data_IF_204694613817
#
_entry.id   IF_204694613817
#
_cell.length_a   1.000
_cell.length_b   1.000
_cell.length_c   1.000
_cell.angle_alpha   90.00
_cell.angle_beta   90.00
_cell.angle_gamma   90.00
#
_symmetry.space_group_name_H-M   'P 1'
#
loop_
_entity.id
_entity.type
_entity.pdbx_description
1 polymer ?
#
# COMPACT_ATOMS: atom_id res chain seq x y z
N UNK A 1 -24.04 0.46 -3.98
CA UNK A 1 -22.71 1.23 -3.66
C UNK A 1 -22.44 0.89 -2.14
N UNK A 2 -21.59 0.09 -1.46
CA UNK A 2 -21.44 -0.36 0.05
C UNK A 2 -20.36 0.92 -0.06
N UNK A 3 -20.18 1.74 0.51
CA UNK A 3 -19.28 2.62 1.01
C UNK A 3 -18.44 1.99 1.72
N UNK A 4 -18.67 1.06 2.48
CA UNK A 4 -18.15 0.36 4.05
C UNK A 4 -16.87 -0.10 3.63
N UNK A 5 -16.57 -0.44 1.75
CA UNK A 5 -15.34 -1.15 1.23
C UNK A 5 -14.33 0.23 0.94
N UNK A 6 -14.05 1.13 0.87
CA UNK A 6 -13.24 2.04 0.99
C UNK A 6 -12.04 2.20 1.93
N UNK A 7 -11.93 0.94 2.30
CA UNK A 7 -11.05 0.78 3.51
C UNK A 7 -9.38 1.01 3.35
N UNK A 8 -8.98 1.50 1.87
CA UNK A 8 -7.87 1.21 0.98
C UNK A 8 -7.13 2.41 0.23
N UNK A 9 -5.74 2.60 0.61
CA UNK A 9 -5.29 4.36 0.50
C UNK A 9 -3.94 3.83 -0.19
N UNK A 10 -3.46 4.19 -1.42
CA UNK A 10 -2.49 4.67 -2.14
C UNK A 10 -1.49 5.40 -1.03
N UNK A 11 -0.38 5.33 -1.06
CA UNK A 11 1.07 5.96 -0.92
C UNK A 11 2.00 6.27 -1.70
N UNK A 12 2.53 6.95 -2.34
CA UNK A 12 3.29 7.15 -3.55
C UNK A 12 4.63 8.32 -2.59
N UNK A 13 5.58 7.81 -2.98
CA UNK A 13 7.01 8.24 -2.41
C UNK A 13 6.95 9.20 -3.81
N UNK A 14 7.31 10.48 -3.87
CA UNK A 14 7.48 11.55 -4.70
C UNK A 14 8.95 12.02 -4.30
N UNK A 15 9.45 12.57 -5.60
CA UNK A 15 10.82 12.75 -5.72
C UNK A 15 10.91 14.56 -4.85
N UNK A 16 9.55 15.03 -5.06
CA UNK A 16 9.81 16.36 -4.14
C UNK A 16 9.65 16.55 -2.71
N UNK A 17 10.08 15.43 -1.83
CA UNK A 17 10.52 15.22 -0.49
C UNK A 17 8.87 14.92 0.26
N UNK A 18 7.99 14.08 -0.57
CA UNK A 18 6.92 13.99 0.17
C UNK A 18 6.08 12.69 0.23
N UNK A 19 5.48 12.32 0.81
CA UNK A 19 4.66 11.29 0.95
C UNK A 19 2.92 11.56 0.15
N UNK A 20 2.79 11.31 -0.98
CA UNK A 20 1.49 11.32 -1.70
C UNK A 20 0.41 10.15 -1.01
N UNK A 21 -0.47 11.02 -0.79
CA UNK A 21 -1.65 9.94 -0.52
C UNK A 21 -3.12 9.83 -0.96
N UNK A 22 -3.42 8.84 -1.94
CA UNK A 22 -4.62 8.97 -2.72
C UNK A 22 -5.70 7.71 -2.01
N UNK A 23 -6.67 8.10 -1.98
CA UNK A 23 -7.42 7.96 -1.62
C UNK A 23 -8.59 8.18 -0.80
N UNK A 24 -9.40 7.87 0.01
CA UNK A 24 -9.68 6.22 0.39
C UNK A 24 -10.58 5.67 -1.03
N UNK A 25 -10.02 4.11 -1.54
CA UNK A 25 -10.28 3.50 -2.41
C UNK A 25 -10.75 2.21 -2.20
N UNK A 26 -11.68 1.43 -2.66
CA UNK A 26 -11.85 0.05 -2.65
C UNK A 26 -10.24 -0.65 -2.88
N UNK A 27 -10.57 -2.19 -2.52
CA UNK A 27 -9.25 -2.87 -3.01
C UNK A 27 -9.04 -3.23 -4.24
N UNK A 28 -9.95 -3.20 -5.44
CA UNK A 28 -9.84 -3.16 -6.79
C UNK A 28 -9.29 -2.14 -7.39
N UNK A 29 -9.72 -1.01 -6.68
CA UNK A 29 -9.69 0.54 -7.78
C UNK A 29 -7.72 0.97 -6.41
N UNK A 30 -7.22 0.93 -5.40
CA UNK A 30 -6.36 0.58 -5.27
C UNK A 30 -4.91 0.05 -6.13
N UNK A 31 -5.70 -1.03 -5.77
CA UNK A 31 -4.69 -2.27 -6.61
C UNK A 31 -4.13 -1.77 -8.25
N UNK A 32 -5.29 -1.23 -9.05
CA UNK A 32 -5.09 -0.58 -10.16
C UNK A 32 -4.46 0.69 -10.43
N UNK A 33 -4.49 0.99 -8.92
CA UNK A 33 -3.52 2.59 -9.25
C UNK A 33 -2.19 2.27 -8.55
N UNK A 34 -1.82 1.16 -7.92
CA UNK A 34 -0.83 0.86 -7.28
C UNK A 34 0.20 0.38 -8.73
N UNK A 35 -0.86 -0.68 -9.70
CA UNK A 35 0.15 -1.78 -10.52
C UNK A 35 0.68 -0.16 -11.67
N UNK A 36 -0.46 0.69 -12.37
CA UNK A 36 -0.07 2.14 -12.84
C UNK A 36 1.45 2.74 -12.52
N UNK A 37 1.69 3.15 -11.06
CA UNK A 37 2.55 3.76 -10.09
C UNK A 37 4.24 2.68 -10.22
N UNK A 38 3.95 1.14 -10.09
CA UNK A 38 4.78 0.34 -10.06
C UNK A 38 5.57 0.19 -11.79
N UNK A 39 4.47 -0.07 -12.60
CA UNK A 39 4.75 0.21 -14.08
C UNK A 39 5.50 1.29 -14.64
N UNK A 40 4.94 2.42 -13.87
CA UNK A 40 6.09 3.47 -14.14
C UNK A 40 7.02 3.86 -13.72
N UNK A 41 7.69 2.69 -12.67
CA UNK A 41 9.05 2.91 -12.29
C UNK A 41 9.04 3.80 -10.62
N UNK A 42 7.37 3.86 -10.44
CA UNK A 42 7.34 4.83 -9.03
C UNK A 42 7.64 3.63 -7.60
N UNK A 43 7.49 4.87 -6.54
CA UNK A 43 7.87 4.08 -5.47
C UNK A 43 6.63 4.61 -4.76
N UNK A 44 5.62 3.18 -4.56
CA UNK A 44 3.79 3.24 -4.45
C UNK A 44 3.94 2.30 -2.85
N UNK A 45 3.13 2.29 -1.98
CA UNK A 45 2.34 1.31 -1.12
C UNK A 45 1.09 1.36 -1.04
N UNK A 46 0.14 0.24 -0.67
CA UNK A 46 -1.31 0.24 -0.73
C UNK A 46 -1.35 0.00 0.61
N UNK A 47 -1.84 0.82 1.94
CA UNK A 47 -2.34 0.75 3.01
C UNK A 47 -3.54 0.71 3.29
N UNK A 48 -4.50 -0.28 4.02
CA UNK A 48 -5.53 -0.56 4.38
C UNK A 48 -5.65 -0.15 5.67
N UNK A 49 -7.09 0.57 6.02
CA UNK A 49 -7.76 0.97 7.03
C UNK A 49 -8.31 -0.68 7.86
N UNK A 50 -7.65 -1.02 9.08
CA UNK A 50 -8.07 -1.70 10.01
C UNK A 50 -9.23 -0.79 11.05
N UNK A 51 -10.12 -1.60 11.39
CA UNK A 51 -11.09 -0.94 12.23
C UNK A 51 -11.22 -1.57 13.19
N UNK A 52 -10.37 -1.05 14.21
CA UNK A 52 -9.86 -1.80 15.72
C UNK A 52 -10.70 -0.85 16.70
N UNK A 53 -10.08 -0.78 17.95
CA UNK A 53 -9.83 -0.18 18.94
C UNK A 53 -9.58 1.19 18.40
N UNK A 54 -8.20 1.03 17.87
CA UNK A 54 -8.19 2.86 17.14
C UNK A 54 -7.44 2.48 15.52
N UNK A 55 -8.51 3.75 14.53
CA UNK A 55 -8.32 3.62 13.05
C UNK A 55 -6.79 4.00 12.87
N UNK A 56 -6.12 2.13 12.32
CA UNK A 56 -5.04 2.64 11.94
C UNK A 56 -4.81 1.93 10.76
N UNK A 57 -3.93 2.25 9.87
CA UNK A 57 -3.52 2.07 8.40
C UNK A 57 -2.41 1.18 8.47
N UNK A 58 -2.82 0.05 7.87
CA UNK A 58 -1.59 -1.38 7.84
C UNK A 58 -1.05 -1.45 6.05
N UNK A 59 0.22 -1.38 6.06
CA UNK A 59 0.86 -1.35 4.67
C UNK A 59 0.40 -2.93 4.51
N UNK A 60 0.00 -3.00 3.15
CA UNK A 60 -0.39 -4.45 2.85
C UNK A 60 0.69 -5.10 1.70
N UNK A 61 1.15 -3.79 1.14
CA UNK A 61 1.74 -4.51 -0.54
C UNK A 61 2.42 -2.77 -0.63
N UNK A 62 3.98 -2.71 -1.18
CA UNK A 62 4.64 -2.30 -1.43
C UNK A 62 5.41 -2.25 -2.44
N UNK A 63 6.00 -1.43 -3.45
CA UNK A 63 6.97 -1.73 -4.43
C UNK A 63 8.08 -0.06 -4.79
N UNK A 64 9.16 -0.23 -4.63
CA UNK A 64 10.29 0.64 -4.62
C UNK A 64 10.78 0.56 -3.32
N UNK A 65 11.86 1.69 -3.51
CA UNK A 65 12.61 1.79 -2.12
C UNK A 65 12.08 2.92 -1.61
N UNK A 66 11.36 2.58 -0.23
CA UNK A 66 10.80 3.65 0.61
C UNK A 66 11.80 3.73 1.85
N UNK A 67 13.10 3.36 1.92
CA UNK A 67 14.04 3.20 2.61
C UNK A 67 13.52 2.89 4.09
N UNK A 68 14.72 3.17 5.41
CA UNK A 68 14.12 2.77 6.51
C UNK A 68 13.22 4.16 7.39
N UNK A 69 12.90 4.89 6.53
CA UNK A 69 12.03 5.79 6.85
C UNK A 69 10.50 5.14 7.93
N UNK A 70 10.62 4.22 7.16
CA UNK A 70 8.75 3.73 7.62
C UNK A 70 9.03 1.89 8.23
N UNK A 71 10.18 1.93 8.31
CA UNK A 71 9.81 -0.36 8.31
C UNK A 71 9.50 -0.41 9.56
N UNK A 72 7.85 -0.49 9.23
CA UNK A 72 7.21 -1.20 10.43
C UNK A 72 6.94 -2.92 10.12
N UNK A 73 6.93 -3.76 11.12
CA UNK A 73 7.24 -4.71 10.86
C UNK A 73 6.84 -5.82 9.60
N UNK A 74 7.57 -5.80 8.64
CA UNK A 74 7.63 -6.87 7.36
C UNK A 74 6.91 -7.79 7.88
N UNK A 75 5.84 -8.39 8.49
CA UNK A 75 4.80 -10.02 8.43
C UNK A 75 5.38 -10.14 6.60
N UNK A 76 6.22 -10.79 6.63
CA UNK A 76 6.92 -11.10 5.14
C UNK A 76 5.58 -11.53 4.19
N UNK A 77 6.11 -11.14 3.25
CA UNK A 77 6.04 -11.83 1.83
C UNK A 77 6.33 -13.26 1.93
N UNK A 78 5.16 -14.16 2.16
CA UNK A 78 5.19 -15.42 1.81
C UNK A 78 5.57 -15.70 0.15
N UNK A 79 6.61 -15.32 -0.08
CA UNK A 79 6.52 -15.96 -1.33
C UNK A 79 6.69 -17.54 -0.91
N UNK A 80 5.76 -18.19 -1.37
CA UNK A 80 5.81 -19.32 -1.80
C UNK A 80 6.76 -20.36 -2.89
N UNK A 81 7.88 -19.92 -2.35
CA UNK A 81 9.02 -20.83 -3.17
C UNK A 81 8.84 -21.96 -2.23
N UNK A 82 7.79 -23.12 -2.56
CA UNK A 82 8.33 -24.64 -1.74
C UNK A 82 9.29 -25.15 -3.50
N UNK A 83 10.16 -26.06 -2.42
CA UNK A 83 10.94 -27.25 -3.48
C UNK A 83 10.33 -28.01 -2.94
N UNK A 84 10.36 -29.11 -3.61
CA UNK A 84 10.15 -30.80 -3.24
C UNK A 84 11.58 -31.04 -3.55
#
# INVERSE_FOLDING_TARGET
MNISRLKYRVEVLSDQDGIKRYGPFNEQKAREFFEVEESLGGTARIARLEEGIRETWKVITECGDWGDRERGPPEAMKAEAQPR
#
